data_IF_606924936580
#
_entry.id   IF_606924936580
#
_cell.length_a   1.000
_cell.length_b   1.000
_cell.length_c   1.000
_cell.angle_alpha   90.00
_cell.angle_beta   90.00
_cell.angle_gamma   90.00
#
_symmetry.space_group_name_H-M   'P 1'
#
loop_
_entity.id
_entity.type
_entity.pdbx_description
1 polymer ?
#
# COMPACT_ATOMS: atom_id res chain seq x y z
N UNK A 1 -83.66 -76.00 -42.18
CA UNK A 1 -82.26 -76.09 -42.42
C UNK A 1 -82.07 -75.29 -43.85
N UNK A 2 -83.02 -75.97 -45.12
CA UNK A 2 -82.12 -75.73 -46.22
C UNK A 2 -82.14 -74.18 -46.52
N UNK A 3 -83.10 -73.33 -45.43
CA UNK A 3 -83.16 -71.73 -45.93
C UNK A 3 -81.78 -71.32 -45.58
N UNK A 4 -80.92 -71.69 -45.56
CA UNK A 4 -79.58 -70.50 -44.49
C UNK A 4 -78.61 -70.38 -45.86
N UNK A 5 -78.90 -71.34 -47.26
CA UNK A 5 -77.61 -71.61 -48.16
C UNK A 5 -78.39 -71.76 -49.56
N UNK A 6 -80.02 -71.96 -49.71
CA UNK A 6 -80.86 -71.82 -50.50
C UNK A 6 -82.30 -71.24 -50.73
N UNK A 7 -83.30 -70.36 -51.70
CA UNK A 7 -84.24 -70.17 -51.33
C UNK A 7 -85.75 -70.95 -51.62
N UNK A 8 -86.30 -70.62 -50.82
CA UNK A 8 -87.96 -71.66 -51.25
C UNK A 8 -88.21 -71.81 -51.96
N UNK A 9 -87.95 -71.23 -53.33
CA UNK A 9 -88.22 -71.60 -54.42
C UNK A 9 -87.33 -72.15 -54.88
N UNK A 10 -85.91 -72.22 -54.86
CA UNK A 10 -85.01 -73.61 -55.34
C UNK A 10 -85.25 -74.53 -54.49
N UNK A 11 -85.63 -74.60 -53.50
CA UNK A 11 -86.08 -75.82 -52.67
C UNK A 11 -86.98 -76.69 -52.72
N UNK A 12 -87.87 -75.85 -53.58
CA UNK A 12 -89.58 -76.09 -53.36
C UNK A 12 -89.18 -77.43 -55.58
N UNK A 13 -88.12 -76.50 -56.22
CA UNK A 13 -88.31 -77.27 -57.30
C UNK A 13 -86.80 -78.68 -57.38
N UNK A 14 -86.20 -78.47 -56.54
CA UNK A 14 -85.20 -79.70 -56.56
C UNK A 14 -84.98 -79.97 -55.34
N UNK A 15 -86.55 -80.90 -54.26
CA UNK A 15 -86.33 -81.48 -53.15
C UNK A 15 -85.87 -82.83 -53.22
N UNK A 16 -85.98 -83.95 -54.64
CA UNK A 16 -85.59 -84.86 -54.70
C UNK A 16 -84.16 -84.55 -55.10
N UNK A 17 -83.23 -83.79 -55.32
CA UNK A 17 -82.17 -83.62 -55.84
C UNK A 17 -81.47 -83.24 -54.96
N UNK A 18 -80.48 -84.50 -54.12
CA UNK A 18 -80.32 -84.41 -52.79
C UNK A 18 -78.89 -83.64 -53.41
N UNK A 19 -78.09 -83.74 -54.30
CA UNK A 19 -76.72 -83.47 -55.42
C UNK A 19 -76.67 -81.88 -55.27
N UNK A 20 -77.51 -81.84 -55.73
CA UNK A 20 -77.95 -80.11 -56.07
C UNK A 20 -77.97 -79.29 -54.79
N UNK A 21 -78.83 -79.77 -53.65
CA UNK A 21 -78.64 -79.55 -52.41
C UNK A 21 -77.68 -79.42 -51.79
N UNK A 22 -76.88 -80.38 -51.64
CA UNK A 22 -75.45 -80.59 -51.19
C UNK A 22 -74.17 -79.38 -51.77
N UNK A 23 -74.50 -79.36 -53.04
CA UNK A 23 -73.89 -78.59 -53.80
C UNK A 23 -73.35 -77.08 -53.26
N UNK A 24 -74.96 -76.50 -53.36
CA UNK A 24 -75.73 -75.49 -52.58
C UNK A 24 -75.09 -75.24 -51.40
N UNK A 25 -74.81 -76.53 -50.64
CA UNK A 25 -74.41 -75.78 -48.89
C UNK A 25 -73.12 -76.08 -49.21
N UNK A 26 -72.36 -77.06 -49.78
CA UNK A 26 -70.74 -76.63 -50.06
C UNK A 26 -70.25 -75.66 -50.28
N UNK A 27 -70.69 -75.06 -51.62
CA UNK A 27 -70.71 -73.59 -51.81
C UNK A 27 -70.59 -72.37 -50.75
N UNK A 28 -71.62 -72.47 -49.84
CA UNK A 28 -72.05 -71.50 -49.09
C UNK A 28 -70.70 -71.77 -47.48
N UNK A 29 -70.73 -73.04 -47.55
CA UNK A 29 -69.99 -73.57 -46.62
C UNK A 29 -68.24 -72.96 -46.99
N UNK A 30 -67.79 -73.48 -47.73
CA UNK A 30 -66.83 -72.73 -48.88
C UNK A 30 -66.90 -71.11 -48.18
N UNK A 31 -67.85 -70.63 -48.92
CA UNK A 31 -67.72 -68.73 -48.67
C UNK A 31 -67.59 -68.57 -47.21
N UNK A 32 -68.11 -69.33 -46.52
CA UNK A 32 -68.47 -68.99 -44.99
C UNK A 32 -66.61 -69.32 -44.34
N UNK A 33 -65.78 -70.35 -44.84
CA UNK A 33 -64.99 -70.54 -44.64
C UNK A 33 -63.61 -69.70 -44.99
N UNK A 34 -64.12 -68.90 -46.40
CA UNK A 34 -63.00 -68.16 -46.84
C UNK A 34 -63.13 -66.69 -46.14
N UNK A 35 -64.28 -66.64 -45.56
CA UNK A 35 -64.62 -65.03 -45.17
C UNK A 35 -64.02 -65.50 -43.57
N UNK A 36 -64.35 -66.44 -42.78
CA UNK A 36 -63.89 -66.70 -41.42
C UNK A 36 -62.10 -66.71 -41.63
N UNK A 37 -61.26 -67.18 -42.52
CA UNK A 37 -59.99 -66.87 -42.63
C UNK A 37 -59.45 -65.82 -43.00
N UNK A 38 -60.48 -64.95 -44.18
CA UNK A 38 -60.15 -63.83 -44.13
C UNK A 38 -60.11 -62.83 -43.13
N UNK A 39 -61.21 -62.59 -42.42
CA UNK A 39 -61.30 -62.14 -40.76
C UNK A 39 -59.84 -62.58 -39.69
N UNK A 40 -59.84 -63.77 -39.50
CA UNK A 40 -58.27 -63.97 -39.33
C UNK A 40 -57.83 -63.85 -39.40
N UNK A 41 -56.99 -63.54 -40.69
CA UNK A 41 -56.11 -62.86 -41.54
C UNK A 41 -55.56 -61.52 -40.37
N UNK A 42 -56.91 -61.04 -40.89
CA UNK A 42 -56.77 -59.57 -40.38
C UNK A 42 -57.13 -59.42 -39.03
N UNK A 43 -57.05 -60.13 -38.11
CA UNK A 43 -57.28 -60.17 -36.96
C UNK A 43 -55.85 -60.05 -36.16
N UNK A 44 -55.03 -61.09 -37.06
CA UNK A 44 -53.89 -61.51 -36.64
C UNK A 44 -52.69 -60.30 -37.16
N UNK A 45 -53.06 -60.04 -38.16
CA UNK A 45 -52.38 -58.70 -38.43
C UNK A 45 -52.33 -57.25 -37.76
N UNK A 46 -53.50 -57.25 -37.62
CA UNK A 46 -53.86 -56.47 -36.33
C UNK A 46 -53.14 -56.42 -34.74
N UNK A 47 -53.50 -57.53 -34.21
CA UNK A 47 -52.34 -58.15 -32.87
C UNK A 47 -50.79 -58.05 -33.45
N UNK A 48 -50.62 -58.09 -34.38
CA UNK A 48 -49.39 -58.12 -34.97
C UNK A 48 -48.47 -56.55 -34.68
N UNK A 49 -49.36 -55.90 -35.52
CA UNK A 49 -49.11 -54.38 -35.36
C UNK A 49 -49.69 -53.69 -33.92
N UNK A 50 -50.47 -54.39 -33.44
CA UNK A 50 -50.17 -53.77 -31.63
C UNK A 50 -49.13 -53.98 -31.14
N UNK A 51 -48.92 -55.49 -31.59
CA UNK A 51 -47.82 -55.67 -30.86
C UNK A 51 -46.20 -54.74 -30.95
N UNK A 52 -46.26 -54.74 -31.93
CA UNK A 52 -45.01 -54.00 -32.81
C UNK A 52 -45.44 -51.86 -32.44
N UNK A 53 -45.86 -51.31 -32.21
CA UNK A 53 -46.57 -50.46 -31.78
C UNK A 53 -46.12 -50.43 -29.95
N UNK A 54 -46.79 -50.93 -29.29
CA UNK A 54 -46.58 -51.38 -27.83
C UNK A 54 -44.95 -51.22 -27.90
N UNK A 55 -44.29 -52.12 -28.53
CA UNK A 55 -42.50 -52.25 -28.69
C UNK A 55 -41.82 -50.98 -28.94
N UNK A 56 -42.79 -50.37 -30.00
CA UNK A 56 -41.80 -49.55 -30.12
C UNK A 56 -41.98 -47.78 -29.44
N UNK A 57 -43.39 -47.80 -28.32
CA UNK A 57 -43.43 -47.15 -27.63
C UNK A 57 -43.12 -47.03 -26.27
N UNK A 58 -42.37 -48.47 -26.03
CA UNK A 58 -41.87 -49.23 -24.57
C UNK A 58 -40.55 -48.64 -24.94
N UNK A 59 -39.88 -49.07 -26.27
CA UNK A 59 -38.75 -48.40 -26.45
C UNK A 59 -38.03 -46.84 -26.23
N UNK A 60 -39.60 -46.05 -26.86
CA UNK A 60 -39.35 -44.71 -26.46
C UNK A 60 -39.66 -44.27 -24.94
N UNK A 61 -40.41 -44.51 -24.64
CA UNK A 61 -40.24 -44.28 -23.02
C UNK A 61 -39.22 -44.41 -22.19
N UNK A 62 -38.24 -45.75 -22.46
CA UNK A 62 -37.20 -46.33 -21.87
C UNK A 62 -36.02 -44.71 -22.19
N UNK A 63 -35.76 -44.73 -23.42
CA UNK A 63 -34.76 -43.57 -24.10
C UNK A 63 -35.23 -42.40 -23.62
N UNK A 64 -36.70 -42.00 -23.41
CA UNK A 64 -36.90 -40.86 -22.59
C UNK A 64 -36.70 -40.42 -20.99
N UNK A 65 -36.70 -41.39 -20.52
CA UNK A 65 -36.87 -41.89 -18.89
C UNK A 65 -35.05 -42.01 -18.66
N UNK A 66 -34.07 -42.37 -19.58
CA UNK A 66 -32.69 -42.19 -19.75
C UNK A 66 -32.59 -40.71 -19.75
N UNK A 67 -32.72 -40.19 -20.79
CA UNK A 67 -32.57 -38.40 -21.22
C UNK A 67 -33.10 -38.04 -19.62
N UNK A 68 -33.56 -37.69 -19.45
CA UNK A 68 -34.40 -37.19 -18.35
C UNK A 68 -33.81 -37.37 -17.21
N UNK A 69 -33.16 -39.06 -16.52
CA UNK A 69 -32.49 -38.76 -15.18
C UNK A 69 -31.22 -38.37 -15.62
N UNK A 70 -30.84 -38.24 -16.77
CA UNK A 70 -29.26 -37.79 -17.21
C UNK A 70 -29.27 -36.22 -16.63
N UNK A 71 -30.25 -35.39 -17.51
CA UNK A 71 -30.88 -34.20 -17.00
C UNK A 71 -31.08 -33.86 -16.20
N UNK A 72 -31.63 -34.15 -15.33
CA UNK A 72 -31.87 -34.48 -13.67
C UNK A 72 -30.54 -34.38 -12.72
N UNK A 73 -29.65 -35.20 -13.47
CA UNK A 73 -28.31 -35.19 -12.87
C UNK A 73 -27.64 -33.93 -13.31
N UNK A 74 -27.54 -33.76 -14.93
CA UNK A 74 -26.78 -32.15 -14.61
C UNK A 74 -27.21 -30.91 -14.13
N UNK A 75 -28.98 -30.89 -13.94
CA UNK A 75 -29.51 -29.35 -13.47
C UNK A 75 -29.06 -29.44 -12.03
N UNK A 76 -28.85 -30.78 -11.47
CA UNK A 76 -28.26 -30.72 -9.82
C UNK A 76 -26.75 -30.53 -9.67
N UNK A 77 -26.00 -30.90 -10.79
CA UNK A 77 -24.57 -30.30 -10.54
C UNK A 77 -24.71 -29.02 -11.04
N UNK A 78 -25.25 -28.57 -11.54
CA UNK A 78 -25.43 -27.13 -12.05
C UNK A 78 -25.65 -26.50 -10.85
N UNK A 79 -26.69 -26.97 -9.89
CA UNK A 79 -26.95 -26.11 -8.98
C UNK A 79 -26.26 -25.70 -7.91
N UNK A 80 -25.53 -27.18 -7.68
CA UNK A 80 -24.48 -27.34 -6.88
C UNK A 80 -23.15 -26.30 -6.86
N UNK A 81 -22.91 -26.86 -8.43
CA UNK A 81 -22.39 -25.45 -8.98
C UNK A 81 -21.86 -23.88 -8.94
N UNK A 82 -22.99 -23.61 -9.28
CA UNK A 82 -23.99 -22.52 -9.10
C UNK A 82 -23.67 -21.81 -7.33
N UNK A 83 -24.15 -22.99 -6.53
CA UNK A 83 -23.85 -22.50 -5.34
C UNK A 83 -22.75 -22.25 -4.52
N UNK A 84 -21.55 -23.06 -4.92
CA UNK A 84 -19.99 -23.08 -4.66
C UNK A 84 -19.77 -21.38 -5.27
N UNK A 85 -20.01 -21.49 -6.51
CA UNK A 85 -19.71 -20.43 -6.91
C UNK A 85 -20.20 -18.43 -6.75
N UNK A 86 -20.92 -18.97 -6.08
CA UNK A 86 -21.84 -17.45 -5.63
C UNK A 86 -21.33 -17.70 -3.72
N UNK A 87 -20.52 -19.20 -3.19
CA UNK A 87 -20.14 -18.84 -1.92
C UNK A 87 -18.93 -17.74 -2.27
N UNK A 88 -17.61 -18.65 -3.27
CA UNK A 88 -16.57 -18.07 -3.37
C UNK A 88 -16.85 -16.23 -4.01
N UNK A 89 -17.80 -16.10 -4.59
CA UNK A 89 -17.81 -14.87 -4.83
C UNK A 89 -18.19 -13.70 -3.87
N UNK A 90 -19.14 -14.08 -2.62
CA UNK A 90 -19.50 -13.09 -1.52
C UNK A 90 -18.06 -13.22 -0.79
N UNK A 91 -16.79 -14.55 -0.69
CA UNK A 91 -15.80 -14.77 -0.24
C UNK A 91 -14.63 -13.05 -0.44
N UNK A 92 -14.72 -13.42 -1.67
CA UNK A 92 -13.85 -12.42 -2.55
C UNK A 92 -14.14 -10.85 -2.53
N UNK A 93 -16.02 -10.78 -2.28
CA UNK A 93 -16.25 -9.43 -2.49
C UNK A 93 -16.06 -8.90 -0.58
N UNK A 94 -16.01 -9.73 -0.06
CA UNK A 94 -15.63 -9.93 1.86
C UNK A 94 -13.96 -8.84 1.82
N UNK A 95 -13.17 -10.43 1.27
CA UNK A 95 -11.62 -10.04 1.39
C UNK A 95 -11.34 -8.55 0.31
N UNK A 96 -11.85 -8.27 -0.59
CA UNK A 96 -11.79 -7.02 -0.92
C UNK A 96 -12.26 -5.53 -0.04
N UNK A 97 -13.26 -5.52 0.30
CA UNK A 97 -13.11 -5.14 1.25
C UNK A 97 -12.90 -4.65 2.72
N UNK A 98 -12.11 -5.62 2.87
CA UNK A 98 -11.53 -5.26 4.14
C UNK A 98 -9.82 -4.82 3.98
N UNK A 99 -9.45 -5.34 2.52
CA UNK A 99 -8.26 -4.52 1.91
C UNK A 99 -8.28 -3.15 1.39
N UNK A 100 -9.84 -3.02 1.08
CA UNK A 100 -10.03 -1.10 0.90
C UNK A 100 -10.09 -0.76 2.38
N UNK A 101 -10.55 -0.90 3.47
CA UNK A 101 -10.67 -0.37 4.34
C UNK A 101 -8.64 -0.44 5.29
N UNK A 102 -8.18 -1.06 4.67
CA UNK A 102 -6.77 -1.24 5.08
C UNK A 102 -5.90 -0.37 4.64
N UNK A 103 -6.68 -0.29 3.26
CA UNK A 103 -5.75 1.20 2.51
C UNK A 103 -5.94 2.32 2.61
N UNK A 104 -7.26 2.64 3.46
CA UNK A 104 -7.49 3.48 3.42
C UNK A 104 -7.04 4.26 5.04
N UNK A 105 -6.70 2.85 6.21
CA UNK A 105 -6.02 3.09 7.17
C UNK A 105 -4.74 3.76 6.99
N UNK A 106 -3.89 3.34 6.07
CA UNK A 106 -2.89 3.15 5.25
C UNK A 106 -2.60 4.89 4.84
N UNK A 107 -3.30 5.51 4.11
CA UNK A 107 -3.23 6.51 3.40
C UNK A 107 -3.46 7.69 4.74
N UNK A 108 -4.05 7.14 5.82
CA UNK A 108 -4.34 8.10 6.59
C UNK A 108 -3.33 8.28 7.58
N UNK A 109 -2.75 7.13 7.96
CA UNK A 109 -1.08 7.09 8.57
C UNK A 109 -0.12 7.77 7.74
N UNK A 110 -0.19 7.24 5.94
CA UNK A 110 0.52 8.74 5.61
C UNK A 110 0.30 10.15 5.77
N UNK A 111 -0.80 10.19 5.56
CA UNK A 111 -1.10 11.87 5.73
C UNK A 111 -0.56 12.49 7.29
N UNK A 112 -0.83 11.75 7.90
CA UNK A 112 -0.50 12.23 9.55
C UNK A 112 1.13 12.05 9.33
N UNK A 113 1.86 11.18 9.03
CA UNK A 113 3.54 11.22 9.11
C UNK A 113 3.73 12.78 7.91
N UNK A 114 2.97 12.60 6.85
CA UNK A 114 3.73 14.48 6.30
C UNK A 114 3.50 15.34 6.50
N UNK A 115 1.64 15.29 7.71
CA UNK A 115 1.99 16.49 8.50
C UNK A 115 3.24 16.86 9.61
N UNK A 116 3.21 15.39 10.03
CA UNK A 116 4.73 15.88 11.31
C UNK A 116 5.64 15.81 10.54
N UNK A 117 6.07 15.67 9.31
CA UNK A 117 7.72 16.20 8.74
C UNK A 117 7.34 17.58 8.45
N UNK A 118 6.57 17.94 7.97
CA UNK A 118 6.06 19.10 7.10
C UNK A 118 6.20 20.25 8.76
N UNK A 119 5.84 19.39 9.70
CA UNK A 119 5.84 20.66 11.21
C UNK A 119 7.64 20.95 11.30
N UNK A 120 8.12 19.56 11.71
CA UNK A 120 9.69 19.28 11.47
C UNK A 120 10.89 19.89 10.89
N UNK A 121 9.94 20.12 9.76
CA UNK A 121 10.97 20.63 8.52
C UNK A 121 10.67 22.95 9.17
N UNK A 122 9.44 22.77 9.66
CA UNK A 122 9.37 24.24 9.99
C UNK A 122 10.35 24.46 11.08
N UNK A 123 10.36 23.57 12.34
CA UNK A 123 11.11 23.59 13.31
C UNK A 123 12.71 24.06 12.93
N UNK A 124 13.11 22.97 12.12
CA UNK A 124 14.37 22.50 11.67
C UNK A 124 15.34 24.64 11.06
N UNK A 125 14.13 24.62 9.87
CA UNK A 125 14.60 25.97 9.73
C UNK A 125 14.39 27.13 10.56
N UNK A 126 13.58 27.16 11.36
CA UNK A 126 13.74 28.04 12.50
C UNK A 126 15.28 28.29 13.66
N UNK A 127 15.08 26.90 13.95
CA UNK A 127 16.18 26.76 14.01
C UNK A 127 18.03 27.01 13.63
N UNK A 128 17.55 26.76 12.07
CA UNK A 128 18.81 27.10 11.27
C UNK A 128 19.21 28.94 11.40
N UNK A 129 18.03 29.40 11.44
CA UNK A 129 17.78 31.40 11.27
C UNK A 129 18.76 31.65 12.60
N UNK A 130 18.16 30.73 13.91
CA UNK A 130 18.65 31.28 15.22
C UNK A 130 19.66 31.04 15.30
N UNK A 131 20.51 30.06 14.41
CA UNK A 131 22.10 29.71 14.51
C UNK A 131 22.64 31.01 13.71
N UNK A 132 22.14 30.92 12.69
CA UNK A 132 22.65 32.31 11.53
C UNK A 132 23.18 33.22 13.00
N UNK A 133 21.56 33.85 13.42
CA UNK A 133 21.99 35.06 13.98
C UNK A 133 22.61 35.00 15.54
N UNK A 134 22.94 33.89 15.81
CA UNK A 134 23.48 33.98 17.14
C UNK A 134 24.88 34.27 16.69
N UNK A 135 25.30 33.49 15.76
CA UNK A 135 26.95 33.43 14.78
C UNK A 135 27.02 34.95 14.67
N UNK A 136 26.30 36.18 14.25
CA UNK A 136 26.65 37.32 13.84
C UNK A 136 26.61 37.52 15.33
N UNK A 137 25.94 37.74 16.70
CA UNK A 137 25.99 38.23 17.34
C UNK A 137 27.52 38.08 18.04
N UNK A 138 27.98 36.75 18.22
CA UNK A 138 29.27 36.58 18.34
C UNK A 138 30.16 36.99 17.75
N UNK A 139 30.19 36.80 16.34
CA UNK A 139 31.33 38.07 15.36
C UNK A 139 31.13 39.65 16.04
N UNK A 140 30.20 40.03 15.90
CA UNK A 140 30.34 41.62 16.50
C UNK A 140 30.83 41.58 17.84
N UNK A 141 30.27 40.89 18.81
CA UNK A 141 31.47 40.39 20.19
C UNK A 141 33.03 40.02 20.23
N UNK A 142 32.92 39.06 19.42
CA UNK A 142 34.38 39.06 19.00
C UNK A 142 35.08 40.45 18.53
N UNK A 143 34.10 41.11 17.35
CA UNK A 143 35.00 42.33 17.23
C UNK A 143 35.46 43.37 17.93
N UNK A 144 34.18 43.30 19.19
CA UNK A 144 34.40 44.79 20.04
C UNK A 144 35.47 43.85 21.00
N UNK A 145 35.58 42.70 21.36
CA UNK A 145 36.52 41.99 22.32
C UNK A 145 38.14 42.65 21.64
N UNK A 146 38.04 42.23 20.35
CA UNK A 146 39.47 42.94 19.57
C UNK A 146 39.80 44.34 19.88
N UNK A 147 38.52 45.15 19.48
CA UNK A 147 39.13 46.75 19.74
C UNK A 147 39.30 47.19 21.25
N UNK A 148 38.74 46.44 22.24
CA UNK A 148 39.29 46.76 23.46
C UNK A 148 40.59 46.12 23.92
N UNK A 149 40.95 44.67 23.23
CA UNK A 149 41.97 44.51 23.56
C UNK A 149 43.48 45.40 22.83
N UNK A 150 43.05 46.03 21.49
CA UNK A 150 43.89 46.93 21.01
C UNK A 150 43.75 47.90 21.79
N UNK A 151 42.89 48.57 22.29
CA UNK A 151 42.87 49.14 23.51
C UNK A 151 43.56 49.66 24.48
N UNK A 152 43.95 48.72 25.36
CA UNK A 152 44.10 48.38 26.53
C UNK A 152 46.12 48.09 25.85
N UNK A 153 46.38 47.35 24.55
CA UNK A 153 47.58 47.08 24.17
C UNK A 153 48.25 48.63 24.00
N UNK A 154 47.69 49.67 23.34
CA UNK A 154 47.89 50.93 23.32
C UNK A 154 48.37 51.67 24.30
N UNK A 155 47.53 51.94 25.05
CA UNK A 155 47.63 52.21 26.79
C UNK A 155 48.44 52.28 26.99
N UNK A 156 49.08 50.84 27.24
CA UNK A 156 49.70 49.90 27.90
C UNK A 156 51.28 49.93 27.42
N UNK A 157 51.28 49.98 25.88
CA UNK A 157 52.67 50.39 25.72
C UNK A 157 53.00 52.72 25.62
N UNK A 158 51.65 53.25 25.78
CA UNK A 158 52.03 54.65 26.01
C UNK A 158 52.28 54.38 27.28
N UNK A 159 51.77 54.26 28.22
CA UNK A 159 52.25 53.74 29.75
C UNK A 159 53.88 53.46 29.88
N UNK A 160 54.30 52.68 29.42
CA UNK A 160 55.89 51.82 29.41
C UNK A 160 56.25 53.07 28.64
N UNK A 161 55.92 54.03 27.84
CA UNK A 161 56.97 54.77 26.97
C UNK A 161 56.74 56.19 27.76
N UNK A 162 56.02 56.48 29.00
CA UNK A 162 55.52 57.47 29.75
C UNK A 162 56.60 56.86 31.25
N UNK A 163 56.95 56.01 31.20
CA UNK A 163 57.75 55.16 32.53
C UNK A 163 59.22 55.41 32.36
N UNK A 164 59.48 54.86 30.92
CA UNK A 164 60.80 55.35 30.49
C UNK A 164 61.35 56.81 30.77
N UNK A 165 60.31 57.68 30.30
CA UNK A 165 60.87 59.15 30.61
C UNK A 165 60.94 59.70 31.66
N UNK A 166 60.03 59.08 32.75
CA UNK A 166 60.10 59.42 33.81
C UNK A 166 61.18 58.99 34.70
N UNK A 167 61.85 57.66 34.07
CA UNK A 167 63.20 57.31 34.63
C UNK A 167 64.07 57.71 34.18
N UNK A 168 64.08 58.76 32.66
CA UNK A 168 65.32 59.25 32.67
C UNK A 168 65.70 60.73 33.13
N UNK A 169 64.23 61.57 33.55
CA UNK A 169 63.99 62.39 34.09
C UNK A 169 64.84 62.28 35.25
N UNK A 170 64.57 61.22 36.40
CA UNK A 170 64.98 60.56 37.54
C UNK A 170 66.38 60.86 37.68
N UNK A 171 67.17 59.73 36.54
CA UNK A 171 68.38 59.63 36.48
C UNK A 171 68.93 60.68 35.72
N UNK A 172 68.40 62.14 35.04
CA UNK A 172 69.21 63.31 35.04
C UNK A 172 69.00 64.46 36.65
N UNK A 173 68.25 64.31 37.49
CA UNK A 173 68.09 64.72 38.63
C UNK A 173 68.80 64.36 39.07
N UNK A 174 69.19 62.88 39.37
CA UNK A 174 69.81 62.54 40.46
C UNK A 174 71.53 62.71 39.64
N UNK A 175 71.88 62.98 38.31
CA UNK A 175 73.30 63.35 38.00
C UNK A 175 73.23 64.92 38.42
N UNK A 176 72.54 65.57 38.10
CA UNK A 176 72.65 66.91 38.96
C UNK A 176 72.70 67.05 40.12
N UNK A 177 72.18 66.47 40.89
CA UNK A 177 72.11 66.22 42.41
C UNK A 177 73.30 66.23 42.93
N UNK A 178 74.30 64.85 42.29
CA UNK A 178 75.53 64.62 42.58
C UNK A 178 76.40 65.72 42.14
N UNK A 179 76.05 66.90 41.00
CA UNK A 179 77.03 68.04 40.34
C UNK A 179 76.77 68.52 41.80
N UNK A 180 75.80 69.04 42.05
CA UNK A 180 75.84 70.49 42.91
C UNK A 180 76.10 69.96 44.00
N UNK A 181 76.00 68.48 44.73
CA UNK A 181 76.57 68.11 45.95
C UNK A 181 78.25 68.63 45.78
N UNK A 182 78.60 67.85 44.72
CA UNK A 182 80.49 67.79 44.09
C UNK A 182 81.05 69.79 44.28
N UNK A 183 79.78 70.45 43.50
CA UNK A 183 79.84 72.00 43.29
C UNK A 183 79.81 72.58 45.22
N UNK A 184 78.92 72.07 45.80
CA UNK A 184 78.73 72.77 47.82
C UNK A 184 80.24 72.12 48.25
N UNK A 185 80.93 70.79 47.88
CA UNK A 185 82.22 70.43 48.87
C UNK A 185 83.52 71.11 48.31
N UNK A 186 83.44 71.90 47.00
CA UNK A 186 84.52 72.46 46.28
C UNK A 186 84.59 73.65 47.17
N UNK A 187 83.51 74.39 46.84
CA UNK A 187 83.32 75.79 47.63
C UNK A 187 83.23 75.92 48.54
N UNK A 188 82.74 74.77 49.68
CA UNK A 188 83.12 74.66 50.79
C UNK A 188 84.69 74.69 51.37
N UNK A 189 84.98 73.44 50.67
CA UNK A 189 86.73 73.00 51.00
C UNK A 189 87.71 74.09 50.37
N UNK A 190 87.49 74.80 49.71
CA UNK A 190 87.68 76.33 49.32
C UNK A 190 87.37 77.51 50.30
N UNK A 191 86.22 77.85 50.56
CA UNK A 191 86.52 78.76 51.65
C UNK A 191 87.32 78.44 53.06
N UNK A 192 87.31 76.78 53.42
CA UNK A 192 88.21 76.54 54.83
C UNK A 192 89.81 76.62 53.90
N UNK A 193 90.05 76.57 52.97
CA UNK A 193 91.42 76.94 52.67
C UNK A 193 91.51 77.95 52.68
N UNK A 194 91.02 78.58 52.50
CA UNK A 194 91.34 80.64 52.11
C UNK A 194 91.38 81.01 53.94
N UNK A 195 90.12 80.49 54.66
CA UNK A 195 89.95 80.75 56.08
C UNK A 195 91.29 80.20 56.62
N UNK A 196 91.92 79.02 55.95
CA UNK A 196 92.93 78.24 57.02
C UNK A 196 94.44 79.72 56.68
N UNK A 197 94.53 79.68 55.30
CA UNK A 197 95.34 80.32 54.36
C UNK A 197 95.54 82.23 55.62
N UNK A 198 94.16 82.93 56.08
CA UNK A 198 94.21 84.39 56.68
C UNK A 198 94.45 84.18 58.09
N UNK A 199 94.15 82.48 58.95
CA UNK A 199 94.49 82.38 59.96
C UNK A 199 96.42 82.09 60.28
N UNK A 200 96.90 81.47 58.66
CA UNK A 200 98.17 80.86 59.25
C UNK A 200 98.91 82.12 58.71
N UNK A 201 98.35 83.54 57.87
CA UNK A 201 99.09 84.68 57.57
C UNK A 201 99.19 85.19 58.96
N UNK A 202 98.22 85.07 59.81
CA UNK A 202 97.68 86.39 61.32
C UNK A 202 98.92 85.21 62.39
N UNK A 203 99.48 84.29 62.38
CA UNK A 203 100.41 83.34 63.22
C UNK A 203 101.55 83.68 62.94
N UNK A 204 102.54 84.67 61.79
CA UNK A 204 103.64 84.44 61.58
C UNK A 204 103.81 86.02 62.36
N UNK A 205 102.88 86.87 62.50
CA UNK A 205 102.82 88.09 63.18
C UNK A 205 102.50 88.35 64.56
N UNK A 206 103.39 87.45 65.24
CA UNK A 206 103.92 87.39 67.01
C UNK A 206 105.08 87.09 66.85
#
# INVERSE_FOLDING_TARGET
MAHLFISDEEFSRHSDDAAFLAEKADVFIQGLRSELETVRAQADAASITAEQTCSLLDQKFLSLSAEFSDLQSQNAQLQTTLELRLSELAEVKSQKHQLNLLSIGKDGEIERLNTELSELHKSKRQLMKLIEHKDLEISEKDSTIKSYLDKIVNLSETAAQREARISEVDMELVRSRAEFARLTQVTTSSLLSLLRNRFTSDIWIL
#
